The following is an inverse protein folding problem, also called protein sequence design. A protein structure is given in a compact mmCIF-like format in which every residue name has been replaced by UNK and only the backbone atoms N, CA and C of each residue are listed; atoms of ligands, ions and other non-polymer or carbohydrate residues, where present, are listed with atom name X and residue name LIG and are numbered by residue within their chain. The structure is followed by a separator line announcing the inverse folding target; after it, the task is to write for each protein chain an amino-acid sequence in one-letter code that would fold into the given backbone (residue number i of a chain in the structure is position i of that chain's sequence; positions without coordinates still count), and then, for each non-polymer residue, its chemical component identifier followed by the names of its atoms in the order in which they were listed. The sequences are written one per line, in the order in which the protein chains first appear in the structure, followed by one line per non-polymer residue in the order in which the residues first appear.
data_IF_679153599622
#
_entry.id   IF_679153599622
#
_cell.length_a   1.000
_cell.length_b   1.000
_cell.length_c   1.000
_cell.angle_alpha   90.00
_cell.angle_beta   90.00
_cell.angle_gamma   90.00
#
_symmetry.space_group_name_H-M   'P 1'
#
loop_
_entity.id
_entity.type
_entity.pdbx_description
1 polymer ?
#
# COMPACT_ATOMS: atom_id res chain seq x y z
N UNK A 1 27.30 19.40 25.58
CA UNK A 1 27.17 18.69 24.36
C UNK A 1 27.88 17.84 23.84
N UNK A 2 29.37 18.45 23.96
CA UNK A 2 30.40 17.92 23.21
C UNK A 2 31.01 16.53 23.82
N UNK A 3 31.03 16.17 25.03
CA UNK A 3 31.09 15.49 25.65
C UNK A 3 30.67 14.27 25.14
N UNK A 4 29.08 14.27 25.44
CA UNK A 4 27.65 13.42 24.98
C UNK A 4 28.36 12.75 23.78
N UNK A 5 28.56 13.95 22.82
CA UNK A 5 29.32 13.46 21.12
C UNK A 5 30.35 12.64 21.40
N UNK A 6 31.13 12.86 21.69
CA UNK A 6 32.38 12.26 22.26
C UNK A 6 32.23 10.78 22.79
N UNK A 7 31.05 10.71 23.70
CA UNK A 7 31.09 9.05 24.44
C UNK A 7 30.21 8.33 23.26
N UNK A 8 29.78 9.11 22.21
CA UNK A 8 28.36 8.32 21.16
C UNK A 8 29.31 7.67 19.85
N UNK A 9 30.63 9.08 19.21
CA UNK A 9 31.20 8.83 18.55
C UNK A 9 31.10 7.50 17.81
N UNK A 10 32.14 6.60 18.73
CA UNK A 10 32.24 5.45 18.70
C UNK A 10 31.73 4.43 17.98
N UNK A 11 30.58 4.37 18.76
CA UNK A 11 28.90 3.44 17.89
C UNK A 11 28.16 4.61 16.53
N UNK A 12 28.49 5.82 16.63
CA UNK A 12 28.12 6.68 15.90
C UNK A 12 28.80 6.03 14.30
N UNK A 13 30.06 5.61 14.61
CA UNK A 13 31.10 5.05 13.36
C UNK A 13 31.02 3.62 12.79
N UNK A 14 30.63 2.95 14.05
CA UNK A 14 30.19 1.63 13.72
C UNK A 14 28.67 1.63 13.42
N UNK A 15 27.77 2.26 13.27
CA UNK A 15 26.78 2.47 12.46
C UNK A 15 27.09 2.39 11.07
N UNK A 16 27.84 3.97 10.88
CA UNK A 16 28.14 4.20 9.42
C UNK A 16 28.72 3.01 9.16
N UNK A 17 29.71 2.65 9.37
CA UNK A 17 30.66 1.13 8.85
C UNK A 17 29.80 -0.01 8.25
N UNK A 18 28.49 -0.01 9.63
CA UNK A 18 27.44 -1.23 9.19
C UNK A 18 26.69 -0.37 8.09
N UNK A 19 26.40 0.49 7.99
CA UNK A 19 26.12 1.27 6.12
C UNK A 19 26.70 0.72 5.46
N UNK A 20 28.04 1.30 5.03
CA UNK A 20 29.00 0.95 4.21
C UNK A 20 29.14 -0.43 3.72
N UNK A 21 29.10 -1.34 4.73
CA UNK A 21 28.96 -2.92 4.62
C UNK A 21 27.94 -3.63 3.73
N UNK A 22 26.77 -2.70 3.88
CA UNK A 22 25.59 -3.67 3.63
C UNK A 22 24.77 -2.38 2.26
N UNK A 23 25.66 -1.18 2.03
CA UNK A 23 25.32 -0.89 0.45
C UNK A 23 25.92 -0.89 -0.74
N UNK A 24 25.08 -0.98 -1.68
CA UNK A 24 25.86 -1.07 -3.02
C UNK A 24 26.63 0.26 -3.20
N UNK A 25 28.23 -0.45 -4.00
CA UNK A 25 28.80 1.36 -4.38
C UNK A 25 27.74 2.29 -5.29
N UNK A 26 27.76 3.43 -4.88
CA UNK A 26 26.86 4.51 -5.44
C UNK A 26 27.83 5.78 -5.46
N UNK A 27 27.31 6.66 -6.26
CA UNK A 27 28.21 7.34 -6.57
C UNK A 27 27.99 8.78 -5.32
N UNK A 28 28.50 9.35 -5.08
CA UNK A 28 28.36 10.93 -4.41
C UNK A 28 27.35 11.76 -4.69
N UNK A 29 27.61 11.86 -6.11
CA UNK A 29 26.67 13.23 -6.91
C UNK A 29 25.38 12.36 -7.71
N UNK A 30 24.37 13.14 -7.41
CA UNK A 30 23.02 12.51 -8.01
C UNK A 30 23.47 12.49 -9.44
N UNK A 31 22.97 11.65 -10.51
CA UNK A 31 22.40 11.89 -11.52
C UNK A 31 21.05 12.44 -11.81
N UNK A 32 20.89 13.57 -12.12
CA UNK A 32 19.46 14.11 -11.99
C UNK A 32 18.93 13.78 -13.70
N UNK A 33 19.59 13.42 -14.69
CA UNK A 33 19.26 12.68 -15.79
C UNK A 33 18.62 11.49 -15.69
N UNK A 34 18.37 10.95 -14.41
CA UNK A 34 18.32 9.01 -14.24
C UNK A 34 18.14 9.02 -12.90
N UNK A 35 17.12 9.29 -11.83
CA UNK A 35 16.44 9.29 -10.48
C UNK A 35 16.40 7.60 -10.08
N UNK A 36 16.63 6.37 -11.12
CA UNK A 36 16.52 5.15 -10.36
C UNK A 36 17.55 4.78 -9.96
N UNK A 37 18.47 5.17 -9.84
CA UNK A 37 19.98 4.92 -9.47
C UNK A 37 20.33 6.13 -7.90
N UNK A 38 20.97 4.94 -7.10
CA UNK A 38 21.25 5.90 -5.68
C UNK A 38 22.47 7.05 -6.11
N UNK A 39 22.22 7.72 -4.97
CA UNK A 39 23.96 8.41 -4.82
C UNK A 39 23.57 8.70 -2.78
N UNK A 40 25.06 9.16 -2.43
CA UNK A 40 24.80 9.56 -1.18
C UNK A 40 24.76 11.20 -0.99
N UNK A 41 23.09 11.49 -1.24
CA UNK A 41 23.05 12.73 -0.80
C UNK A 41 22.56 12.65 0.84
N UNK A 42 21.89 11.88 1.24
CA UNK A 42 22.53 12.08 2.65
C UNK A 42 23.62 11.01 3.20
N UNK A 43 24.27 11.11 4.23
CA UNK A 43 25.39 10.33 4.33
C UNK A 43 25.30 9.50 5.40
N UNK A 44 26.26 8.28 4.86
CA UNK A 44 25.78 6.90 5.69
C UNK A 44 25.47 6.89 7.17
N UNK A 45 25.82 7.79 7.76
CA UNK A 45 25.60 7.76 9.05
C UNK A 45 24.41 8.31 9.72
N UNK A 46 23.41 8.71 8.67
CA UNK A 46 22.23 9.52 8.86
C UNK A 46 21.45 8.42 8.60
N UNK A 47 21.79 7.60 7.02
CA UNK A 47 20.93 6.67 6.74
C UNK A 47 20.53 5.48 8.08
N UNK A 48 22.35 5.59 8.36
CA UNK A 48 22.13 4.41 10.21
C UNK A 48 21.24 4.91 10.83
N UNK A 49 21.17 6.38 11.37
CA UNK A 49 20.33 6.82 12.25
C UNK A 49 19.10 6.63 12.06
N UNK A 50 19.13 6.80 10.94
CA UNK A 50 17.04 6.12 10.68
C UNK A 50 16.57 4.79 10.27
N UNK A 51 17.29 4.27 9.76
CA UNK A 51 17.56 2.92 9.98
C UNK A 51 17.76 2.07 11.80
N UNK A 52 18.04 2.93 12.46
CA UNK A 52 18.00 2.25 13.72
C UNK A 52 17.07 2.63 14.93
N UNK A 53 16.45 4.33 14.30
CA UNK A 53 15.24 4.82 15.70
C UNK A 53 14.46 4.78 14.47
N UNK A 54 14.09 5.32 13.34
CA UNK A 54 12.96 5.20 12.44
C UNK A 54 12.18 3.80 12.48
N UNK A 55 13.05 2.87 11.96
CA UNK A 55 12.69 2.12 12.21
C UNK A 55 12.14 1.03 12.97
N UNK A 56 12.57 1.14 14.16
CA UNK A 56 12.14 0.42 15.24
C UNK A 56 11.16 1.17 16.06
N UNK A 57 11.45 2.44 15.68
CA UNK A 57 9.81 3.40 16.46
C UNK A 57 8.46 2.91 15.49
N UNK A 58 8.52 2.77 13.97
CA UNK A 58 7.30 2.49 12.91
C UNK A 58 7.03 1.21 12.99
N UNK A 59 8.17 0.13 13.16
CA UNK A 59 7.55 -1.65 14.16
C UNK A 59 6.93 -1.40 14.84
N UNK A 60 7.49 -0.68 15.76
CA UNK A 60 6.24 -0.91 17.07
C UNK A 60 5.13 -0.62 17.50
N UNK A 61 5.35 0.73 16.94
CA UNK A 61 3.91 1.24 16.29
C UNK A 61 2.49 0.61 15.45
N UNK A 62 3.26 -0.03 14.39
CA UNK A 62 2.51 -0.63 14.02
C UNK A 62 2.06 -1.59 14.74
N UNK A 63 3.50 -2.63 14.97
CA UNK A 63 2.82 -3.82 15.29
C UNK A 63 1.56 -3.15 16.71
N UNK A 64 1.85 -2.38 17.29
CA UNK A 64 0.65 -2.04 18.86
C UNK A 64 -0.46 -1.47 17.95
N UNK A 65 -0.48 -0.89 16.87
CA UNK A 65 -2.10 -0.41 16.59
C UNK A 65 -2.29 -1.74 15.76
N UNK A 66 -2.16 -2.70 14.47
CA UNK A 66 -2.61 -3.46 14.02
C UNK A 66 -3.02 -4.84 14.89
N UNK A 67 -2.53 -4.68 16.78
CA UNK A 67 -3.06 -5.44 18.03
C UNK A 67 -4.14 -4.66 18.16
N UNK A 68 -4.65 -3.26 18.47
CA UNK A 68 -5.28 -2.83 18.90
C UNK A 68 -6.65 -2.97 18.10
N UNK A 69 -6.32 -2.83 16.55
CA UNK A 69 -7.43 -3.09 15.15
C UNK A 69 -8.38 -4.17 16.05
N UNK A 70 -7.28 -5.06 15.94
CA UNK A 70 -7.73 -6.68 16.27
C UNK A 70 -8.41 -7.44 17.83
N UNK A 71 -8.28 -6.00 18.54
CA UNK A 71 -8.70 -6.36 20.02
C UNK A 71 -10.32 -6.48 19.78
N UNK A 72 -10.69 -7.69 20.66
CA UNK A 72 -11.70 -8.98 20.86
C UNK A 72 -12.75 -6.99 21.97
N UNK A 73 -14.34 -7.33 21.32
CA UNK A 73 -15.19 -6.95 21.57
C UNK A 73 -14.96 -5.10 21.14
N UNK A 74 -14.03 -4.87 20.42
CA UNK A 74 -13.98 -3.12 19.56
C UNK A 74 -14.96 -3.39 18.36
N UNK A 75 -15.96 -2.39 17.71
CA UNK A 75 -16.45 -2.52 16.40
C UNK A 75 -16.17 -3.25 15.48
N UNK A 76 -14.45 -2.57 15.52
CA UNK A 76 -14.12 -2.96 13.81
C UNK A 76 -13.70 -4.45 13.68
N UNK A 77 -13.07 -5.25 15.04
CA UNK A 77 -13.14 -6.12 15.34
C UNK A 77 -14.58 -7.36 15.30
N UNK A 78 -15.15 -7.00 15.63
CA UNK A 78 -16.60 -7.40 14.89
C UNK A 78 -17.13 -7.40 13.89
N UNK A 79 -16.59 -6.07 13.03
CA UNK A 79 -16.81 -6.21 11.29
C UNK A 79 -16.16 -6.73 10.60
N UNK A 80 -15.46 -6.91 11.12
CA UNK A 80 -13.59 -7.62 10.16
C UNK A 80 -13.70 -9.13 10.44
N UNK A 81 -14.53 -9.82 11.39
CA UNK A 81 -14.26 -11.18 12.02
C UNK A 81 -15.54 -12.26 11.58
N UNK A 82 -16.80 -10.91 11.73
CA UNK A 82 -18.49 -11.79 11.83
C UNK A 82 -18.78 -11.33 9.91
N UNK A 83 -18.03 -10.54 9.25
CA UNK A 83 -18.01 -10.43 7.73
C UNK A 83 -18.54 -11.56 6.91
N UNK A 84 -19.59 -11.77 6.17
CA UNK A 84 -19.91 -12.78 4.89
C UNK A 84 -19.87 -12.06 4.14
N UNK A 85 -19.19 -12.34 2.84
CA UNK A 85 -19.79 -11.57 2.04
C UNK A 85 -21.24 -12.51 1.18
N UNK A 86 -22.12 -11.22 1.16
CA UNK A 86 -23.74 -11.67 0.76
C UNK A 86 -24.01 -12.60 -0.47
N UNK A 87 -23.49 -12.32 -1.06
CA UNK A 87 -23.16 -13.08 -2.94
C UNK A 87 -21.59 -13.79 -3.27
N UNK A 88 -21.66 -14.22 -4.39
CA UNK A 88 -20.50 -14.80 -5.45
C UNK A 88 -19.91 -13.66 -6.07
N UNK A 89 -18.90 -13.88 -5.97
CA UNK A 89 -18.00 -13.48 -7.30
C UNK A 89 -18.79 -12.79 -8.16
N UNK A 90 -18.54 -11.75 -8.82
CA UNK A 90 -19.71 -11.50 -9.84
C UNK A 90 -18.60 -11.34 -11.40
N UNK A 91 -18.69 -11.85 -12.42
CA UNK A 91 -17.82 -11.82 -13.55
C UNK A 91 -17.19 -10.49 -13.64
N UNK A 92 -17.49 -9.34 -13.72
CA UNK A 92 -16.74 -7.89 -13.10
C UNK A 92 -16.05 -8.02 -12.27
N UNK A 93 -15.94 -8.48 -11.02
CA UNK A 93 -15.15 -8.77 -9.96
C UNK A 93 -14.25 -10.16 -10.39
N UNK A 94 -14.68 -10.79 -11.06
CA UNK A 94 -13.52 -11.47 -11.62
C UNK A 94 -12.69 -11.21 -12.74
N UNK A 95 -13.02 -10.57 -13.49
CA UNK A 95 -12.15 -9.31 -14.94
C UNK A 95 -11.49 -8.17 -14.14
N UNK A 96 -11.62 -7.53 -13.25
CA UNK A 96 -11.24 -6.95 -12.73
C UNK A 96 -9.64 -7.61 -11.96
N UNK A 97 -9.77 -8.78 -11.25
CA UNK A 97 -9.24 -9.29 -10.49
C UNK A 97 -7.90 -9.85 -11.56
N UNK A 98 -8.27 -10.37 -12.74
CA UNK A 98 -7.48 -10.95 -13.81
C UNK A 98 -6.79 -9.10 -14.37
N UNK A 99 -7.66 -8.50 -14.60
CA UNK A 99 -7.16 -7.33 -15.53
C UNK A 99 -5.75 -6.96 -14.16
N UNK A 100 -5.84 -7.03 -13.38
CA UNK A 100 -5.06 -6.16 -12.17
C UNK A 100 -4.21 -7.27 -12.54
N UNK A 101 -3.97 -8.93 -11.80
CA UNK A 101 -3.15 -9.64 -11.64
C UNK A 101 -2.07 -9.74 -13.40
N UNK A 102 -2.52 -9.63 -14.39
CA UNK A 102 -1.97 -9.36 -15.74
C UNK A 102 -1.13 -8.22 -15.91
N UNK A 103 -2.19 -7.02 -15.59
CA UNK A 103 -1.20 -5.74 -15.16
C UNK A 103 0.06 -5.92 -14.22
N UNK A 104 0.23 -6.66 -12.96
CA UNK A 104 1.32 -6.60 -12.43
C UNK A 104 2.36 -7.77 -13.20
N UNK A 105 2.08 -8.48 -13.63
CA UNK A 105 2.38 -9.55 -14.36
C UNK A 105 3.11 -9.04 -15.64
N UNK A 106 2.51 -8.38 -16.29
CA UNK A 106 3.43 -7.08 -17.36
C UNK A 106 4.44 -6.80 -16.89
N UNK A 107 4.30 -6.11 -16.01
CA UNK A 107 5.02 -5.13 -15.00
C UNK A 107 6.53 -6.01 -14.71
N UNK A 108 6.17 -6.72 -13.82
CA UNK A 108 6.82 -7.68 -13.55
C UNK A 108 7.98 -8.22 -14.75
N UNK A 109 7.47 -8.73 -15.54
CA UNK A 109 8.09 -9.31 -17.06
C UNK A 109 9.31 -8.10 -17.76
N UNK A 110 8.54 -7.28 -17.56
CA UNK A 110 9.06 -5.86 -18.13
C UNK A 110 10.51 -5.48 -17.05
N UNK A 111 10.52 -5.73 -16.17
CA UNK A 111 11.23 -5.63 -14.90
C UNK A 111 12.24 -6.31 -14.68
N UNK A 112 11.91 -7.74 -14.94
CA UNK A 112 13.05 -8.73 -15.23
C UNK A 112 13.90 -8.54 -16.39
N UNK A 113 13.29 -8.05 -17.84
CA UNK A 113 14.05 -7.83 -18.95
C UNK A 113 14.85 -7.19 -18.37
N UNK A 114 14.62 -5.87 -17.86
CA UNK A 114 15.43 -4.71 -17.61
C UNK A 114 16.44 -4.78 -16.48
N UNK A 115 16.55 -6.14 -15.80
CA UNK A 115 17.02 -6.32 -14.77
C UNK A 115 16.41 -5.02 -13.74
N UNK A 116 15.65 -4.74 -13.53
CA UNK A 116 15.22 -3.80 -12.43
C UNK A 116 14.13 -4.81 -11.28
N UNK A 117 13.59 -5.58 -11.25
CA UNK A 117 12.81 -6.50 -10.57
C UNK A 117 12.82 -5.40 -8.80
N UNK A 118 14.04 -4.98 -8.72
CA UNK A 118 13.46 -4.25 -7.32
C UNK A 118 12.73 -3.44 -6.82
N UNK A 119 11.99 -2.62 -8.14
CA UNK A 119 10.97 -1.78 -8.59
C UNK A 119 9.67 -2.16 -8.83
N UNK A 120 9.79 -3.71 -8.15
CA UNK A 120 8.30 -4.22 -8.34
C UNK A 120 7.81 -3.80 -6.70
N UNK A 121 8.73 -3.37 -5.90
CA UNK A 121 8.73 -2.83 -4.59
C UNK A 121 8.07 -1.16 -4.52
N UNK A 122 7.78 -0.96 -5.94
CA UNK A 122 7.40 0.71 -5.56
C UNK A 122 6.12 0.68 -5.08
N UNK A 123 5.40 1.71 -4.41
CA UNK A 123 4.32 1.82 -3.60
C UNK A 123 3.01 1.26 -4.30
N UNK A 124 2.94 1.44 -5.72
CA UNK A 124 2.07 1.12 -6.79
C UNK A 124 1.75 -0.31 -6.90
N UNK A 125 2.75 -1.16 -7.15
CA UNK A 125 2.68 -2.53 -7.45
C UNK A 125 2.34 -3.24 -6.17
N UNK A 126 2.93 -2.69 -4.76
CA UNK A 126 2.49 -2.98 -3.66
C UNK A 126 0.77 -2.76 -3.05
N UNK A 127 0.60 -1.89 -3.58
CA UNK A 127 -0.77 -1.60 -3.54
C UNK A 127 -1.83 -2.28 -4.47
N UNK A 128 -1.14 -2.90 -5.72
CA UNK A 128 -2.15 -3.76 -6.88
C UNK A 128 -2.06 -5.00 -6.01
N UNK A 129 -0.67 -5.42 -5.42
CA UNK A 129 -0.95 -6.93 -4.88
C UNK A 129 -1.84 -6.94 -3.80
N UNK A 130 -1.93 -5.30 -2.50
CA UNK A 130 -2.63 -5.61 -1.94
C UNK A 130 -4.12 -6.16 -2.73
N UNK A 131 -4.55 -5.45 -3.35
CA UNK A 131 -5.59 -5.32 -3.92
C UNK A 131 -6.58 -6.86 -4.52
N UNK A 132 -5.27 -7.46 -5.22
CA UNK A 132 -5.62 -8.56 -5.77
C UNK A 132 -5.12 -9.77 -4.74
N UNK A 133 -4.50 -9.99 -3.36
CA UNK A 133 -4.74 -10.44 -2.49
C UNK A 133 -6.49 -10.29 -1.44
N UNK A 134 -6.65 -8.93 -1.89
CA UNK A 134 -7.91 -8.65 -1.41
C UNK A 134 -9.37 -9.38 -1.84
N UNK A 135 -8.99 -9.32 -3.44
CA UNK A 135 -10.43 -9.88 -4.48
C UNK A 135 -10.67 -11.22 -4.28
N UNK A 136 -8.91 -12.06 -3.80
CA UNK A 136 -8.97 -13.28 -4.32
C UNK A 136 -9.30 -14.04 -3.03
N UNK A 137 -9.18 -13.16 -1.68
CA UNK A 137 -10.08 -13.66 -0.11
C UNK A 137 -10.84 -13.02 0.38
N UNK A 138 -11.83 -12.76 -0.72
CA UNK A 138 -13.12 -11.93 0.31
C UNK A 138 -13.63 -12.73 1.36
N UNK A 139 -13.76 -13.78 1.87
CA UNK A 139 -14.41 -14.54 2.96
C UNK A 139 -13.86 -16.03 3.44
N UNK A 140 -12.59 -15.32 3.82
CA UNK A 140 -11.76 -16.30 5.04
C UNK A 140 -12.11 -15.92 6.48
N UNK A 141 -12.49 -16.78 7.57
CA UNK A 141 -11.46 -16.79 8.84
C UNK A 141 -11.27 -15.91 9.43
N UNK A 142 -9.92 -14.85 8.28
CA UNK A 142 -9.13 -14.19 8.48
C UNK A 142 -9.60 -13.01 8.62
N UNK A 143 -9.20 -11.66 9.61
CA UNK A 143 -9.41 -10.40 9.33
C UNK A 143 -8.84 -9.82 8.79
N UNK A 144 -7.56 -10.39 8.01
CA UNK A 144 -6.42 -9.77 7.50
C UNK A 144 -6.71 -9.03 5.74
N UNK A 145 -7.12 -9.60 5.33
CA UNK A 145 -7.70 -9.60 3.69
C UNK A 145 -8.56 -8.07 3.87
N UNK A 146 -9.39 -8.15 4.56
CA UNK A 146 -10.30 -6.87 5.70
C UNK A 146 -9.51 -6.03 5.86
N UNK A 147 -8.49 -5.72 6.53
CA UNK A 147 -7.67 -4.87 7.21
C UNK A 147 -6.72 -4.55 6.32
N UNK A 148 -6.13 -5.27 5.33
CA UNK A 148 -5.08 -4.54 4.14
C UNK A 148 -6.23 -3.98 3.15
N UNK A 149 -7.68 -4.30 2.80
CA UNK A 149 -8.37 -3.55 1.81
C UNK A 149 -8.46 -2.50 2.49
N UNK A 150 -9.14 -1.74 3.84
CA UNK A 150 -9.04 -1.41 4.70
C UNK A 150 -7.26 0.33 4.80
N UNK A 151 -6.82 -0.67 4.79
CA UNK A 151 -5.22 0.48 4.88
C UNK A 151 -5.04 0.68 3.22
N UNK A 152 -5.79 0.32 2.47
CA UNK A 152 -5.62 0.34 0.92
C UNK A 152 -6.18 1.84 0.80
N UNK A 153 -7.57 1.84 1.27
CA UNK A 153 -8.77 2.78 1.01
C UNK A 153 -7.52 4.55 1.40
N UNK A 154 -6.66 4.24 2.05
CA UNK A 154 -6.08 5.69 2.51
C UNK A 154 -4.64 5.79 1.23
N UNK A 155 -4.40 4.60 0.75
CA UNK A 155 -3.17 4.82 0.09
C UNK A 155 -3.54 5.18 -1.64
N UNK A 156 -4.74 5.19 -1.85
CA UNK A 156 -5.34 5.60 -3.43
C UNK A 156 -4.67 7.07 -3.75
N UNK A 157 -3.90 7.68 -2.89
CA UNK A 157 -3.30 8.87 -3.42
C UNK A 157 -2.08 8.83 -4.14
N UNK A 158 -1.20 7.60 -4.21
CA UNK A 158 -0.31 6.98 -4.53
C UNK A 158 -0.60 6.92 -6.14
N UNK A 159 -1.57 6.40 -6.46
CA UNK A 159 -2.38 6.39 -8.01
C UNK A 159 -2.50 6.99 -8.52
N UNK A 160 -3.18 8.48 -7.78
CA UNK A 160 -3.23 9.64 -8.10
C UNK A 160 -1.89 10.80 -8.56
N UNK A 161 -0.90 10.49 -7.46
CA UNK A 161 -0.17 11.38 -7.78
C UNK A 161 0.84 11.24 -8.96
N UNK A 162 0.61 9.43 -9.46
CA UNK A 162 1.36 8.62 -10.41
C UNK A 162 0.54 9.17 -12.24
N UNK A 163 -0.62 9.44 -11.93
CA UNK A 163 -1.21 9.62 -13.14
C UNK A 163 -1.09 11.12 -13.39
N UNK A 164 -1.13 12.01 -11.99
CA UNK A 164 -0.54 13.44 -12.39
C UNK A 164 0.27 13.63 -13.23
N UNK A 165 1.72 13.10 -12.02
CA UNK A 165 2.95 12.82 -12.31
C UNK A 165 3.72 12.15 -12.86
N UNK A 166 3.65 11.56 -14.77
CA UNK A 166 3.80 10.19 -14.39
C UNK A 166 5.38 10.19 -14.63
N UNK A 167 6.39 9.08 -14.18
CA UNK A 167 7.67 8.99 -14.14
C UNK A 167 8.05 8.42 -15.67
N UNK A 168 7.90 8.20 -16.84
CA UNK A 168 8.16 7.28 -18.08
C UNK A 168 9.44 7.43 -18.18
N UNK A 169 10.64 8.09 -17.77
CA UNK A 169 11.95 8.18 -18.15
C UNK A 169 12.31 6.85 -18.71
N UNK A 170 12.29 5.60 -17.40
CA UNK A 170 12.58 4.21 -18.37
C UNK A 170 11.93 3.53 -18.85
N UNK A 171 10.65 3.69 -19.78
CA UNK A 171 9.75 3.19 -20.53
C UNK A 171 10.57 3.15 -21.95
N UNK A 172 10.76 1.96 -21.85
CA UNK A 172 11.48 1.44 -23.30
C UNK A 172 10.65 0.26 -23.90
N UNK A 173 10.22 -0.42 -23.39
CA UNK A 173 9.62 -1.79 -23.78
C UNK A 173 8.06 -1.12 -24.49
N UNK A 174 7.60 -2.36 -25.54
CA UNK A 174 6.74 -1.99 -26.36
C UNK A 174 5.43 -2.44 -24.87
N UNK A 175 4.16 -1.56 -24.81
CA UNK A 175 3.12 -1.51 -23.76
C UNK A 175 3.73 -1.11 -22.83
N UNK A 176 4.91 -1.09 -22.07
CA UNK A 176 4.81 -0.46 -20.70
C UNK A 176 4.46 0.96 -20.10
N UNK A 177 4.29 1.84 -21.42
CA UNK A 177 3.74 3.24 -21.12
C UNK A 177 2.54 3.13 -20.63
N UNK A 178 1.71 2.12 -21.74
CA UNK A 178 0.37 1.78 -21.65
C UNK A 178 -0.02 1.10 -20.25
N UNK A 179 0.90 0.16 -19.88
CA UNK A 179 0.22 -0.85 -18.83
C UNK A 179 0.65 0.24 -17.34
N UNK A 180 1.71 0.83 -17.52
CA UNK A 180 1.75 2.16 -16.35
C UNK A 180 0.31 2.88 -15.75
N UNK A 181 -0.26 3.35 -17.18
CA UNK A 181 -1.59 4.32 -17.02
C UNK A 181 -2.76 3.11 -16.62
N UNK A 182 -2.28 1.65 -17.20
CA UNK A 182 -3.58 1.30 -17.00
C UNK A 182 -3.75 0.65 -15.47
N UNK A 183 -2.49 0.49 -15.05
CA UNK A 183 -2.63 -0.29 -13.78
C UNK A 183 -2.89 0.49 -12.88
N UNK A 184 -2.41 1.85 -13.47
CA UNK A 184 -2.71 3.19 -11.92
C UNK A 184 -4.41 3.16 -11.77
N UNK A 185 -4.72 3.32 -13.29
CA UNK A 185 -6.21 3.48 -13.32
C UNK A 185 -7.04 2.11 -12.80
N UNK A 186 -6.57 0.83 -12.94
CA UNK A 186 -6.96 -0.21 -12.31
C UNK A 186 -7.00 -0.19 -10.89
N UNK A 187 -5.67 0.73 -10.04
CA UNK A 187 -5.70 1.11 -8.89
C UNK A 187 -6.84 1.72 -7.97
N UNK A 188 -7.54 3.00 -9.16
CA UNK A 188 -8.27 3.52 -8.67
C UNK A 188 -9.93 3.13 -8.62
N UNK A 189 -10.36 2.43 -10.24
CA UNK A 189 -11.74 2.16 -10.11
C UNK A 189 -11.38 0.61 -9.32
N UNK A 190 -11.06 -0.18 -9.33
CA UNK A 190 -11.13 -1.77 -8.52
C UNK A 190 -11.68 -1.36 -6.82
N UNK A 191 -11.12 -0.58 -5.92
CA UNK A 191 -11.65 -0.18 -5.09
C UNK A 191 -13.06 0.65 -4.65
N UNK A 192 -13.50 1.46 -5.71
CA UNK A 192 -14.51 1.73 -5.77
C UNK A 192 -15.91 0.53 -6.61
N UNK A 193 -15.04 -0.33 -7.41
CA UNK A 193 -15.90 -1.26 -7.66
C UNK A 193 -16.46 -2.53 -6.16
N UNK A 194 -15.60 -2.92 -5.21
CA UNK A 194 -15.42 -3.65 -4.16
C UNK A 194 -16.42 -3.02 -3.36
N UNK A 195 -16.37 -1.47 -3.08
CA UNK A 195 -17.42 -0.42 -2.71
C UNK A 195 -18.71 -0.64 -2.76
N UNK A 196 -18.66 -0.45 -4.45
CA UNK A 196 -20.15 -0.91 -4.82
C UNK A 196 -21.11 -1.85 -5.05
N UNK A 197 -19.96 -3.13 -4.53
CA UNK A 197 -20.47 -4.21 -5.05
C UNK A 197 -20.98 -4.83 -3.71
N UNK A 198 -20.84 -4.29 -2.14
CA UNK A 198 -20.93 -4.44 -1.06
C UNK A 198 -20.67 -5.78 -0.98
N UNK A 199 -19.37 -7.16 -1.33
CA UNK A 199 -18.58 -7.68 -0.97
C UNK A 199 -17.45 -7.64 -0.24
N UNK A 200 -17.43 -6.94 -0.03
CA UNK A 200 -15.91 -6.26 1.08
C UNK A 200 -16.00 -5.14 1.92
N UNK A 201 -15.57 -5.90 3.79
CA UNK A 201 -15.97 -5.18 4.48
C UNK A 201 -15.18 -3.76 4.21
N UNK A 202 -16.10 -2.35 4.48
CA UNK A 202 -15.65 -1.09 4.05
C UNK A 202 -15.44 -0.48 5.39
N UNK A 203 -15.15 -0.53 6.75
CA UNK A 203 -14.95 -0.34 8.13
C UNK A 203 -14.99 1.74 8.09
N UNK A 204 -16.00 2.03 9.25
CA UNK A 204 -16.26 3.13 9.23
C UNK A 204 -14.69 4.31 9.46
N UNK A 205 -14.82 5.38 8.61
CA UNK A 205 -13.76 6.27 9.04
C UNK A 205 -13.21 6.34 10.30
N UNK A 206 -12.16 6.04 10.94
CA UNK A 206 -11.43 6.12 12.44
C UNK A 206 -10.29 6.43 12.09
N UNK A 207 -9.91 7.04 13.46
CA UNK A 207 -8.27 7.47 13.29
C UNK A 207 -7.27 6.48 13.42
N UNK A 208 -7.92 5.13 14.41
CA UNK A 208 -6.98 3.56 14.62
C UNK A 208 -6.38 3.15 12.81
N UNK A 209 -7.58 3.27 12.27
CA UNK A 209 -7.66 2.76 11.02
C UNK A 209 -6.40 3.67 10.39
N UNK A 210 -6.49 5.06 9.66
CA UNK A 210 -5.88 6.21 9.89
C UNK A 210 -4.02 5.95 10.53
N UNK A 211 -4.32 6.00 11.58
CA UNK A 211 -2.67 5.62 11.85
C UNK A 211 -2.16 3.96 11.81
N UNK A 212 -2.74 2.86 11.47
CA UNK A 212 -2.46 1.99 11.30
C UNK A 212 -1.77 1.85 9.76
N UNK A 213 -2.52 2.45 8.78
CA UNK A 213 -1.99 2.84 7.62
C UNK A 213 -1.29 3.80 7.02
N UNK A 214 -0.59 4.79 7.84
CA UNK A 214 0.41 5.31 8.30
C UNK A 214 1.52 5.07 8.72
N UNK A 215 1.71 4.33 10.01
CA UNK A 215 3.21 3.66 10.22
C UNK A 215 2.80 2.02 9.42
N UNK A 216 2.86 1.51 8.84
CA UNK A 216 2.47 0.61 7.59
C UNK A 216 3.55 0.94 6.63
N UNK A 217 2.76 2.02 6.17
CA UNK A 217 3.45 2.56 5.21
C UNK A 217 4.90 3.56 5.74
N UNK A 218 5.05 3.56 6.93
CA UNK A 218 6.25 4.07 6.95
C UNK A 218 7.41 3.32 7.25
N UNK A 219 6.58 1.76 8.12
CA UNK A 219 7.31 0.69 8.21
C UNK A 219 7.55 -0.13 6.83
N UNK A 220 6.88 -0.31 6.20
CA UNK A 220 7.47 -0.60 4.44
C UNK A 220 8.19 0.53 4.14
N UNK A 221 8.60 2.07 4.11
CA UNK A 221 9.29 2.62 3.36
C UNK A 221 10.87 2.57 4.45
N UNK A 222 10.90 2.82 5.57
CA UNK A 222 12.26 2.61 6.34
C UNK A 222 12.50 1.60 6.26
N UNK A 223 12.40 0.18 7.77
CA UNK A 223 13.15 -0.71 7.71
C UNK A 223 13.38 -1.20 6.04
N UNK A 224 12.08 -1.66 5.27
CA UNK A 224 11.76 -2.29 4.20
C UNK A 224 12.70 -1.73 3.02
N UNK A 225 11.86 -0.84 2.47
CA UNK A 225 12.33 -0.10 1.15
C UNK A 225 13.64 0.38 1.42
N UNK A 226 14.02 1.08 2.02
CA UNK A 226 15.34 1.89 3.19
C UNK A 226 16.27 0.40 2.79
N UNK A 227 15.96 -0.42 3.45
CA UNK A 227 17.91 -1.68 3.49
C UNK A 227 17.99 -2.40 1.91
N UNK A 228 16.75 -2.52 1.37
CA UNK A 228 17.15 -3.23 0.05
C UNK A 228 17.28 -2.20 -0.98
N UNK A 229 17.19 -0.66 -0.64
CA UNK A 229 17.60 0.45 -1.49
C UNK A 229 18.89 0.21 -1.35
N UNK A 230 19.35 0.53 -0.11
CA UNK A 230 20.84 0.44 -0.31
C UNK A 230 21.95 -0.96 -0.37
N UNK A 231 21.09 -1.94 -0.22
CA UNK A 231 21.74 -3.62 -0.27
C UNK A 231 21.75 -3.32 -2.16
N UNK A 232 20.40 -3.04 -3.13
CA UNK A 232 20.74 -3.06 -4.49
C UNK A 232 21.16 -1.47 -5.20
N UNK A 233 21.57 -0.55 -4.34
CA UNK A 233 21.68 0.50 -5.02
C UNK A 233 20.94 1.19 -6.39
N UNK A 234 19.62 0.99 -5.97
CA UNK A 234 18.57 1.15 -6.71
C UNK A 234 18.22 2.67 -5.84
N UNK A 235 17.51 3.86 -6.51
CA UNK A 235 16.80 4.69 -5.21
C UNK A 235 15.25 4.26 -5.22
N UNK A 236 14.85 3.28 -4.58
CA UNK A 236 13.60 3.08 -4.28
C UNK A 236 13.14 3.73 -4.04
N UNK A 237 12.00 4.59 -4.93
CA UNK A 237 10.75 5.65 -3.82
C UNK A 237 11.79 6.02 -3.17
N UNK A 238 12.63 6.94 -3.34
CA UNK A 238 13.36 8.43 -2.80
C UNK A 238 14.41 7.65 -1.60
N UNK A 239 14.48 6.50 -1.43
CA UNK A 239 15.10 6.38 -0.20
C UNK A 239 16.87 6.57 -0.06
N UNK A 240 17.41 6.51 -1.48
CA UNK A 240 19.03 7.56 -1.25
C UNK A 240 18.62 8.91 -1.55
N UNK A 241 17.70 9.51 -2.57
CA UNK A 241 18.15 10.49 -3.15
C UNK A 241 16.23 11.15 -3.42
N UNK A 242 15.95 12.82 -2.73
CA UNK A 242 14.56 13.10 -2.80
C UNK A 242 14.51 13.24 -4.63
N UNK A 243 12.79 13.17 -4.73
CA UNK A 243 12.71 13.49 -6.42
C UNK A 243 13.60 15.09 -6.95
N UNK A 244 13.59 15.24 -7.74
CA UNK A 244 14.03 16.44 -8.42
C UNK A 244 12.97 17.82 -8.20
N UNK A 245 12.89 18.13 -6.85
CA UNK A 245 11.82 18.90 -6.44
C UNK A 245 12.50 20.27 -5.60
N UNK A 246 12.80 21.46 -6.47
CA UNK A 246 13.37 22.48 -5.35
C UNK A 246 13.21 22.59 -3.92
N UNK A 247 11.84 22.20 -3.30
CA UNK A 247 11.48 22.45 -1.91
C UNK A 247 11.90 20.92 -1.14
N UNK A 248 12.08 19.85 -1.49
CA UNK A 248 12.42 19.01 -1.70
C UNK A 248 14.07 18.70 -1.35
N UNK A 249 14.74 19.07 -2.32
CA UNK A 249 16.40 19.48 -2.23
C UNK A 249 16.85 20.67 -1.22
N UNK A 250 16.15 21.76 -0.83
CA UNK A 250 16.57 22.04 0.05
C UNK A 250 15.86 21.99 1.34
N UNK A 251 15.25 21.29 1.63
CA UNK A 251 15.54 20.45 2.98
C UNK A 251 16.77 19.41 3.53
N UNK A 252 17.35 18.94 2.89
CA UNK A 252 18.68 18.64 2.59
C UNK A 252 17.82 17.01 3.53
N UNK A 253 18.57 16.00 4.53
CA UNK A 253 18.46 15.18 5.20
C UNK A 253 17.05 14.52 5.74
N UNK A 254 16.02 15.98 6.08
CA UNK A 254 15.15 15.69 6.40
C UNK A 254 13.83 15.80 5.37
N UNK A 255 14.04 15.84 4.35
CA UNK A 255 13.38 15.32 2.98
C UNK A 255 12.00 14.23 3.29
N UNK A 256 12.47 13.25 3.66
CA UNK A 256 12.23 12.29 3.77
C UNK A 256 11.15 11.67 5.17
N UNK A 257 11.51 12.75 6.21
CA UNK A 257 10.24 13.28 7.00
C UNK A 257 9.37 13.58 6.47
N UNK A 258 9.89 14.78 5.67
CA UNK A 258 8.62 15.95 5.05
C UNK A 258 7.65 15.28 4.25
N UNK A 259 8.26 14.39 3.45
CA UNK A 259 7.35 13.27 2.79
C UNK A 259 6.42 12.56 3.27
N UNK A 260 7.02 11.79 4.70
CA UNK A 260 5.96 11.02 5.27
C UNK A 260 4.67 12.14 5.80
N UNK A 261 5.11 12.70 6.28
CA UNK A 261 4.63 13.97 6.53
C UNK A 261 2.68 14.36 5.65
N UNK A 262 3.21 14.86 4.58
CA UNK A 262 2.77 15.17 3.23
C UNK A 262 1.65 13.62 2.74
N UNK A 263 2.12 12.54 2.77
CA UNK A 263 1.68 11.20 2.68
C UNK A 263 0.71 11.31 3.87
N UNK A 264 1.25 11.05 5.44
CA UNK A 264 -0.19 11.61 6.24
C UNK A 264 -1.40 12.06 5.75
N UNK A 265 -0.92 13.61 5.24
CA UNK A 265 -2.23 14.24 5.22
C UNK A 265 -2.92 14.14 4.01
N UNK A 266 -2.17 13.26 3.03
CA UNK A 266 -3.00 12.73 1.65
C UNK A 266 -3.45 11.62 2.10
N UNK A 267 -3.11 10.78 3.35
CA UNK A 267 -3.91 9.06 3.59
C UNK A 267 -5.25 10.13 4.48
N UNK A 268 -5.30 11.28 4.84
CA UNK A 268 -6.26 12.35 5.72
C UNK A 268 -7.59 12.29 4.54
N UNK A 269 -7.17 12.70 3.10
CA UNK A 269 -7.82 13.36 2.09
C UNK A 269 -8.55 12.48 1.41
N UNK A 270 -7.88 10.92 1.11
CA UNK A 270 -8.41 10.10 0.35
C UNK A 270 -8.82 9.18 0.87
N UNK A 271 -9.17 8.99 2.74
CA UNK A 271 -9.84 8.13 3.37
C UNK A 271 -11.46 9.04 3.59
N UNK A 272 -10.82 10.07 4.33
CA UNK A 272 -11.98 10.48 5.52
C UNK A 272 -12.65 12.06 4.58
N UNK A 273 -12.52 11.93 3.32
CA UNK A 273 -13.00 13.02 2.28
C UNK A 273 -13.55 12.25 0.92
N UNK A 274 -12.24 11.40 -0.20
CA UNK A 274 -12.69 11.12 -1.31
C UNK A 274 -13.15 9.73 -1.04
N UNK A 275 -13.25 8.70 -0.31
CA UNK A 275 -13.49 7.89 0.16
C UNK A 275 -15.36 7.51 0.81
N UNK A 276 -15.03 8.72 1.75
CA UNK A 276 -16.17 8.73 2.57
C UNK A 276 -17.24 9.89 1.58
N UNK A 277 -17.34 10.48 0.28
CA UNK A 277 -17.69 10.88 -0.75
C UNK A 277 -18.61 10.05 -1.21
N UNK A 278 -17.54 9.25 -1.86
CA UNK A 278 -17.67 8.03 -2.77
C UNK A 278 -18.81 6.84 -1.58
N UNK A 279 -18.68 6.99 -0.60
CA UNK A 279 -19.66 6.05 0.01
C UNK A 279 -20.76 6.34 0.79
N UNK A 280 -21.50 7.80 0.33
CA UNK A 280 -22.50 9.00 0.71
C UNK A 280 -23.34 8.65 -0.49
N UNK A 281 -22.44 9.27 -1.97
CA UNK A 281 -23.06 9.35 -3.25
C UNK A 281 -23.30 8.35 -4.36
N UNK A 282 -22.59 7.20 -4.06
CA UNK A 282 -22.70 6.27 -5.05
C UNK A 282 -23.94 5.19 -4.31
N UNK A 283 -24.73 5.03 -4.93
CA UNK A 283 -25.92 3.85 -4.77
C UNK A 283 -25.24 2.88 -5.02
N UNK A 284 -25.31 1.84 -3.85
CA UNK A 284 -24.97 0.48 -3.65
C UNK A 284 -25.79 -0.37 -3.94
N UNK A 285 -24.80 -1.57 -4.84
CA UNK A 285 -25.65 -2.70 -5.22
C UNK A 285 -26.79 -3.26 -4.37
N UNK A 286 -28.05 -2.95 -5.10
CA UNK A 286 -28.78 -3.69 -4.07
C UNK A 286 -28.85 -5.44 -3.93
N UNK A 287 -28.58 -5.63 -2.81
CA UNK A 287 -28.73 -6.94 -2.28
C UNK A 287 -30.42 -7.58 -2.06
N UNK A 288 -30.92 -8.28 -3.12
CA UNK A 288 -31.77 -8.94 -3.48
C UNK A 288 -32.16 -9.84 -2.05
N UNK A 289 -33.33 -9.55 -1.38
CA UNK A 289 -33.80 -10.45 -0.08
C UNK A 289 -33.84 -12.02 -0.80
N UNK A 290 -33.72 -12.79 0.12
CA UNK A 290 -33.51 -14.06 -0.23
C UNK A 290 -34.92 -14.51 0.10
N UNK A 291 -35.89 -14.13 -0.92
CA UNK A 291 -37.13 -14.75 -0.94
C UNK A 291 -37.33 -15.55 -0.33
N UNK A 292 -38.17 -16.39 0.00
CA UNK A 292 -38.15 -17.51 1.13
C UNK A 292 -38.29 -18.21 0.36
N UNK A 293 -37.43 -19.30 0.32
CA UNK A 293 -37.76 -20.95 -0.04
C UNK A 293 -38.76 -21.50 0.47
N UNK A 294 -40.06 -20.81 0.95
CA UNK A 294 -40.87 -21.55 2.08
C UNK A 294 -42.13 -21.83 1.33
N UNK A 295 -41.98 -22.14 -0.20
CA UNK A 295 -43.55 -22.58 -1.26
C UNK A 295 -43.56 -23.52 -1.14
N UNK A 296 -42.36 -24.65 -1.20
CA UNK A 296 -41.99 -25.92 -1.75
C UNK A 296 -42.66 -26.80 -0.70
N UNK A 297 -42.97 -26.18 1.00
CA UNK A 297 -43.55 -27.44 1.80
C UNK A 297 -45.29 -27.44 1.60
N UNK A 298 -46.02 -26.51 0.74
CA UNK A 298 -47.36 -26.81 0.73
C UNK A 298 -47.93 -27.62 -0.66
N UNK A 299 -46.86 -27.70 -1.55
CA UNK A 299 -47.31 -28.71 -2.82
C UNK A 299 -47.13 -29.89 -2.74
N UNK A 300 -46.47 -30.63 -1.08
CA UNK A 300 -46.15 -31.76 -1.61
C UNK A 300 -47.39 -32.04 -0.10
N UNK A 301 -47.93 -31.30 0.96
CA UNK A 301 -49.14 -31.83 1.18
C UNK A 301 -50.62 -31.94 0.79
N UNK A 302 -50.88 -31.27 -0.88
CA UNK A 302 -51.71 -31.69 -1.17
C UNK A 302 -51.91 -32.52 -2.40
N UNK A 303 -50.94 -33.34 -2.50
CA UNK A 303 -50.81 -34.08 -2.96
C UNK A 303 -51.35 -35.81 -2.71
N UNK A 304 -51.26 -36.00 -1.15
CA UNK A 304 -51.49 -37.26 -0.50
C UNK A 304 -52.97 -37.50 -0.03
N UNK A 305 -54.32 -36.59 -0.59
CA UNK A 305 -55.63 -36.86 -0.55
C UNK A 305 -55.78 -36.31 -1.94
N UNK A 306 -56.29 -37.64 -2.73
CA UNK A 306 -56.96 -38.08 -3.33
C UNK A 306 -56.46 -39.74 -3.80
N UNK A 307 -57.06 -40.24 -4.13
CA UNK A 307 -57.30 -41.60 -4.44
C UNK A 307 -56.05 -42.76 -4.47
#
# INVERSE_FOLDING_TARGET
MSQILERIEPLLLKLEGFILAIAADVPTETDWAQSSYGSWYNDPRQHGLELLFLATFYASITFILFRRVLKPGKRHYKLLTEFQPPKKASLTEKGMTIALASSLSLTLIHKIIRNRVWFMLQPCHISGLLLVFALLYPNKQSPLPHILFNIYLHLQWGALAALAFPDLREHSLIGETFNFFAEHVLLLIVPIYMIYSRRYVVLPKSKEILFLSFFSYCFFHTPVLHTLSLASGFNLNYMWTPPPIKLLLDLGPSYRIVMYGVAFILKFITRFICVETILTLMSRKQLQSRKNSNNNSQIHKKSKKIN
#
